data_IF_699225733296
#
_entry.id   IF_699225733296
#
_cell.length_a   1.000
_cell.length_b   1.000
_cell.length_c   1.000
_cell.angle_alpha   90.00
_cell.angle_beta   90.00
_cell.angle_gamma   90.00
#
_symmetry.space_group_name_H-M   'P 1'
#
loop_
_entity.id
_entity.type
_entity.pdbx_description
1 polymer ?
#
# COMPACT_ATOMS: atom_id res chain seq x y z
N UNK A 1 -12.85 -20.35 -2.70
CA UNK A 1 -11.97 -21.48 -1.56
C UNK A 1 -10.50 -21.32 -1.83
N UNK A 2 -10.20 -22.28 -0.88
CA UNK A 2 -8.97 -21.93 -0.67
C UNK A 2 -7.54 -22.13 -1.65
N UNK A 3 -8.06 -23.17 -2.23
CA UNK A 3 -7.11 -23.58 -3.56
C UNK A 3 -7.05 -22.43 -4.86
N UNK A 4 -8.34 -21.96 -4.87
CA UNK A 4 -8.25 -20.68 -5.61
C UNK A 4 -7.23 -19.43 -5.04
N UNK A 5 -7.92 -18.94 -4.25
CA UNK A 5 -7.10 -18.01 -2.69
C UNK A 5 -5.25 -18.43 -3.01
N UNK A 6 -5.09 -19.46 -2.75
CA UNK A 6 -3.56 -19.89 -2.72
C UNK A 6 -2.88 -19.86 -4.07
N UNK A 7 -3.54 -20.67 -5.50
CA UNK A 7 -3.01 -20.23 -6.65
C UNK A 7 -3.45 -18.51 -7.00
N UNK A 8 -3.86 -17.79 -6.74
CA UNK A 8 -4.18 -16.17 -6.64
C UNK A 8 -2.72 -15.66 -6.01
N UNK A 9 -2.56 -15.91 -4.81
CA UNK A 9 -1.73 -15.52 -3.83
C UNK A 9 -0.33 -16.33 -4.55
N UNK A 10 -0.37 -17.09 -5.25
CA UNK A 10 0.94 -17.31 -5.99
C UNK A 10 1.12 -17.10 -7.60
N UNK A 11 0.59 -16.52 -7.79
CA UNK A 11 0.37 -15.84 -9.50
C UNK A 11 0.69 -14.10 -8.83
N UNK A 12 0.12 -13.70 -7.99
CA UNK A 12 0.63 -12.26 -7.91
C UNK A 12 1.11 -11.94 -7.21
N UNK A 13 1.97 -13.26 -5.53
CA UNK A 13 3.02 -12.64 -5.21
C UNK A 13 3.24 -10.78 -4.75
N UNK A 14 4.47 -10.37 -4.89
CA UNK A 14 4.49 -9.23 -4.72
C UNK A 14 3.77 -7.89 -5.18
N UNK A 15 2.43 -8.35 -5.88
CA UNK A 15 1.58 -6.96 -6.80
C UNK A 15 0.57 -7.31 -5.35
N UNK A 16 0.06 -7.85 -4.31
CA UNK A 16 -0.86 -8.21 -3.64
C UNK A 16 -0.46 -7.28 -2.36
N UNK A 17 -1.61 -6.17 -2.47
CA UNK A 17 -1.49 -5.47 -1.42
C UNK A 17 -1.63 -5.74 0.31
N UNK A 18 -2.42 -6.93 0.06
CA UNK A 18 -3.40 -7.27 1.70
C UNK A 18 -3.92 -8.16 1.41
N UNK A 19 -4.90 -8.65 2.69
CA UNK A 19 -5.96 -9.74 2.19
C UNK A 19 -6.65 -9.70 3.03
N UNK A 20 -8.20 -9.49 2.33
CA UNK A 20 -9.24 -9.48 3.44
C UNK A 20 -10.15 -10.76 3.39
N UNK A 21 -9.78 -12.05 4.21
CA UNK A 21 -10.47 -13.04 4.39
C UNK A 21 -11.79 -13.26 5.40
N UNK A 22 -12.56 -13.78 4.84
CA UNK A 22 -13.63 -15.13 5.94
C UNK A 22 -12.74 -16.15 6.57
N UNK A 23 -13.01 -16.55 7.46
CA UNK A 23 -12.52 -17.72 8.52
C UNK A 23 -13.00 -18.60 7.56
N UNK A 24 -14.31 -18.99 7.65
CA UNK A 24 -15.06 -20.15 7.17
C UNK A 24 -15.45 -20.08 5.61
N UNK A 25 -14.68 -21.05 4.80
CA UNK A 25 -14.36 -21.03 3.62
C UNK A 25 -14.46 -22.48 3.21
N UNK A 26 -14.87 -23.07 1.43
CA UNK A 26 -14.51 -24.42 0.96
C UNK A 26 -12.98 -24.53 1.02
N UNK A 27 -13.00 -25.59 1.39
CA UNK A 27 -11.13 -25.84 0.99
C UNK A 27 -11.42 -27.76 1.06
N UNK A 28 -10.80 -28.09 -0.41
CA UNK A 28 -10.79 -29.20 -1.04
C UNK A 28 -12.37 -29.76 -1.10
N UNK A 29 -13.29 -28.53 -1.77
CA UNK A 29 -14.91 -28.92 -1.88
C UNK A 29 -15.61 -28.75 -0.76
N UNK A 30 -15.30 -29.14 0.83
CA UNK A 30 -15.62 -29.23 1.72
C UNK A 30 -15.37 -28.00 2.69
N UNK A 31 -16.58 -27.73 3.45
CA UNK A 31 -16.49 -26.72 4.53
C UNK A 31 -15.57 -26.79 5.55
N UNK A 32 -14.45 -25.75 5.43
CA UNK A 32 -13.60 -25.72 6.37
C UNK A 32 -13.58 -24.69 7.41
N UNK A 33 -14.12 -24.92 8.56
CA UNK A 33 -14.15 -23.99 9.66
C UNK A 33 -13.04 -23.03 9.88
N UNK A 34 -11.90 -23.48 9.30
CA UNK A 34 -10.50 -22.48 9.81
C UNK A 34 -9.91 -22.15 8.47
N UNK A 35 -10.23 -22.83 7.54
CA UNK A 35 -10.02 -22.20 5.89
C UNK A 35 -9.45 -20.34 6.13
N UNK A 36 -9.60 -20.20 6.53
CA UNK A 36 -9.19 -18.29 6.23
C UNK A 36 -7.99 -18.22 7.27
N UNK A 37 -7.67 -18.96 8.71
CA UNK A 37 -6.83 -19.09 9.68
C UNK A 37 -5.39 -19.88 8.74
N UNK A 38 -5.77 -20.58 7.96
CA UNK A 38 -4.74 -21.62 7.56
C UNK A 38 -4.42 -20.75 6.15
N UNK A 39 -5.40 -20.31 5.18
CA UNK A 39 -5.05 -19.15 4.12
C UNK A 39 -3.99 -18.02 4.65
N UNK A 40 -4.55 -17.26 6.01
CA UNK A 40 -3.55 -16.15 6.44
C UNK A 40 -2.26 -16.79 6.98
N UNK A 41 -1.91 -17.92 7.52
CA UNK A 41 -0.62 -18.24 8.29
C UNK A 41 0.32 -18.54 6.99
N UNK A 42 -0.33 -19.19 5.61
CA UNK A 42 0.70 -19.48 5.15
C UNK A 42 1.22 -18.19 3.93
N UNK A 43 0.64 -17.11 4.03
CA UNK A 43 0.81 -16.21 3.77
C UNK A 43 1.35 -14.95 4.17
N UNK A 44 1.19 -15.12 5.79
CA UNK A 44 2.01 -14.67 6.68
C UNK A 44 3.65 -15.81 6.66
N UNK A 45 3.66 -16.85 6.14
CA UNK A 45 5.31 -17.22 6.25
C UNK A 45 5.57 -17.12 5.20
N UNK A 46 5.15 -16.51 3.69
CA UNK A 46 5.88 -16.02 2.76
C UNK A 46 6.15 -14.69 2.54
N UNK A 47 5.16 -14.06 3.71
CA UNK A 47 5.36 -12.73 3.15
C UNK A 47 4.75 -11.73 4.30
N UNK A 48 5.60 -12.22 5.32
CA UNK A 48 5.85 -11.33 6.98
C UNK A 48 5.16 -10.50 7.11
N UNK A 49 5.48 -9.01 5.95
CA UNK A 49 5.09 -7.82 6.20
C UNK A 49 3.22 -7.59 5.61
N UNK A 50 2.85 -8.57 5.18
CA UNK A 50 1.45 -8.14 4.42
C UNK A 50 0.73 -7.88 5.38
N UNK A 51 -0.30 -7.03 5.13
CA UNK A 51 -1.69 -6.99 6.22
C UNK A 51 -2.60 -7.81 5.72
N UNK A 52 -2.85 -8.22 6.82
CA UNK A 52 -3.88 -9.51 6.58
C UNK A 52 -5.49 -9.10 7.61
N UNK A 53 -6.72 -9.08 6.85
CA UNK A 53 -7.87 -8.70 8.05
C UNK A 53 -8.58 -10.23 7.87
N UNK A 54 -8.86 -10.97 9.02
CA UNK A 54 -9.98 -11.65 8.81
C UNK A 54 -11.14 -11.27 9.37
N UNK A 55 -12.42 -12.01 8.66
CA UNK A 55 -13.80 -11.57 9.55
C UNK A 55 -14.51 -12.96 9.67
N UNK A 56 -15.05 -12.49 10.41
CA UNK A 56 -16.20 -13.74 11.18
C UNK A 56 -17.18 -12.91 11.84
N UNK A 57 -18.53 -13.95 12.36
CA UNK A 57 -19.86 -13.69 13.15
C UNK A 57 -19.63 -14.39 14.86
N UNK A 58 -18.25 -15.35 14.53
CA UNK A 58 -17.83 -16.02 16.16
C UNK A 58 -16.67 -14.78 16.11
N UNK A 59 -16.65 -14.33 17.79
CA UNK A 59 -15.88 -13.41 18.09
C UNK A 59 -14.35 -14.19 18.89
N UNK A 60 -14.47 -15.56 18.95
CA UNK A 60 -13.64 -16.48 19.55
C UNK A 60 -12.44 -16.44 18.56
N UNK A 61 -12.56 -16.15 17.09
CA UNK A 61 -11.69 -16.15 16.03
C UNK A 61 -10.89 -14.76 16.33
N UNK A 62 -11.33 -13.97 17.01
CA UNK A 62 -9.98 -12.66 17.18
C UNK A 62 -8.69 -12.92 17.61
N UNK A 63 -8.86 -14.16 18.40
CA UNK A 63 -7.37 -14.37 19.59
C UNK A 63 -6.90 -14.95 18.96
N UNK A 64 -7.06 -15.66 17.69
CA UNK A 64 -6.73 -16.88 16.50
C UNK A 64 -6.13 -15.97 15.64
N UNK A 65 -6.68 -14.48 15.11
CA UNK A 65 -6.23 -14.09 14.14
C UNK A 65 -4.80 -13.22 14.23
N UNK A 66 -5.20 -12.54 16.06
CA UNK A 66 -4.12 -12.37 16.81
C UNK A 66 -2.61 -13.22 16.78
N UNK A 67 -3.03 -14.39 16.64
CA UNK A 67 -1.60 -15.33 16.98
C UNK A 67 -0.84 -15.43 15.72
N UNK A 68 -1.55 -15.09 14.75
CA UNK A 68 -1.24 -15.31 13.25
C UNK A 68 -0.79 -13.68 13.03
N UNK A 69 -0.95 -12.85 13.43
CA UNK A 69 -0.58 -11.08 13.44
C UNK A 69 -1.28 -10.67 12.09
N UNK A 70 -2.63 -11.36 12.02
CA UNK A 70 -3.94 -10.67 11.44
C UNK A 70 -5.04 -9.80 12.41
N UNK A 71 -5.33 -8.75 11.63
CA UNK A 71 -6.32 -7.95 12.27
C UNK A 71 -7.71 -8.77 12.29
N UNK A 72 -8.68 -8.03 13.14
CA UNK A 72 -10.32 -9.17 12.81
C UNK A 72 -11.20 -7.81 12.90
N UNK A 73 -11.82 -8.35 11.81
CA UNK A 73 -13.40 -7.48 11.84
C UNK A 73 -14.60 -8.66 12.22
N UNK A 74 -15.54 -8.20 13.13
CA UNK A 74 -16.90 -8.76 13.15
C UNK A 74 -17.81 -8.35 12.27
N UNK A 75 -17.95 -9.55 11.60
CA UNK A 75 -19.32 -9.16 11.22
C UNK A 75 -20.75 -8.42 11.16
N UNK A 76 -20.98 -8.56 12.50
CA UNK A 76 -21.97 -8.59 13.30
C UNK A 76 -22.20 -6.75 13.83
N UNK A 77 -20.68 -6.22 13.65
CA UNK A 77 -20.67 -4.88 14.48
C UNK A 77 -20.85 -3.97 13.92
N UNK A 78 -21.53 -3.21 14.68
CA UNK A 78 -22.23 -1.82 14.08
C UNK A 78 -21.12 -0.76 13.32
N UNK A 79 -19.88 -0.89 14.20
CA UNK A 79 -18.73 -0.52 12.81
C UNK A 79 -18.09 -0.96 11.67
N UNK A 80 -18.51 -2.52 11.58
CA UNK A 80 -17.71 -2.73 10.38
C UNK A 80 -17.20 -2.58 9.38
N UNK A 81 -18.22 -1.75 8.51
CA UNK A 81 -17.95 -0.46 7.71
C UNK A 81 -16.57 0.55 7.33
N UNK A 82 -16.67 1.01 9.01
CA UNK A 82 -15.66 1.92 9.50
C UNK A 82 -14.63 1.22 10.07
N UNK A 83 -14.69 0.58 10.28
CA UNK A 83 -12.85 -0.68 10.80
C UNK A 83 -12.46 -0.66 9.71
N UNK A 84 -13.28 -1.76 8.51
CA UNK A 84 -12.61 -1.90 7.39
C UNK A 84 -12.61 -0.73 7.00
N UNK A 85 -12.77 0.50 6.46
CA UNK A 85 -12.41 1.19 5.84
C UNK A 85 -10.88 2.17 6.44
N UNK A 86 -11.05 2.11 7.73
CA UNK A 86 -9.74 2.90 8.69
C UNK A 86 -8.58 1.60 8.57
N UNK A 87 -8.86 0.38 8.04
CA UNK A 87 -7.55 -0.68 7.84
C UNK A 87 -7.23 -0.93 6.57
N UNK A 88 -7.94 0.05 5.38
CA UNK A 88 -8.10 -0.16 3.82
C UNK A 88 -6.73 0.81 4.57
N UNK A 89 -7.43 2.26 4.90
CA UNK A 89 -6.73 3.48 4.80
C UNK A 89 -5.49 3.24 5.49
N UNK A 90 -5.11 2.14 6.58
CA UNK A 90 -3.78 2.68 7.34
C UNK A 90 -2.94 1.60 6.79
N UNK A 91 -3.68 -0.06 6.67
CA UNK A 91 -2.75 -0.68 5.76
C UNK A 91 -2.63 -1.22 4.70
N UNK A 92 -3.73 -0.60 4.07
CA UNK A 92 -3.64 -1.24 2.56
C UNK A 92 -2.36 0.76 1.80
N UNK A 93 -2.33 1.49 2.78
CA UNK A 93 -2.49 2.89 2.04
C UNK A 93 -3.42 3.73 1.38
N UNK A 94 -4.35 3.31 1.07
CA UNK A 94 -5.62 3.91 1.05
C UNK A 94 -5.82 5.24 1.48
N UNK A 95 -5.67 6.31 0.44
CA UNK A 95 -6.02 7.71 1.03
C UNK A 95 -4.43 8.55 1.29
N UNK A 96 -4.30 9.63 2.11
CA UNK A 96 -3.37 9.89 2.11
C UNK A 96 -2.46 9.68 2.96
N UNK A 97 -1.22 10.10 3.01
CA UNK A 97 -0.25 9.24 3.68
C UNK A 97 0.06 10.44 4.83
N UNK A 98 -0.25 9.55 6.03
CA UNK A 98 -0.17 10.74 7.40
C UNK A 98 0.90 9.86 7.97
N UNK A 99 2.40 11.24 7.57
CA UNK A 99 3.71 11.18 8.67
C UNK A 99 3.17 10.90 10.17
N UNK A 100 3.08 10.11 11.04
CA UNK A 100 3.37 10.07 12.61
C UNK A 100 4.55 9.95 13.25
N UNK A 101 4.43 10.51 14.81
CA UNK A 101 5.72 10.00 15.29
C UNK A 101 5.31 8.72 16.05
N UNK A 102 6.38 7.93 17.07
CA UNK A 102 6.06 6.80 17.33
C UNK A 102 5.36 7.19 18.75
N UNK A 103 4.63 8.18 19.38
CA UNK A 103 3.37 8.38 19.81
C UNK A 103 2.26 8.35 19.43
N UNK A 104 2.44 7.99 17.72
CA UNK A 104 0.61 8.19 16.79
C UNK A 104 0.52 9.49 16.37
N UNK A 105 1.18 10.79 17.07
CA UNK A 105 1.05 12.00 16.83
C UNK A 105 1.25 12.44 15.57
N UNK A 106 0.04 13.04 14.63
CA UNK A 106 0.42 13.58 13.32
C UNK A 106 1.16 14.39 13.06
N UNK A 107 1.95 14.85 12.31
CA UNK A 107 3.26 15.44 11.96
C UNK A 107 2.56 16.56 10.56
N UNK A 108 2.64 15.32 9.19
CA UNK A 108 2.43 16.02 8.22
C UNK A 108 1.79 14.83 6.85
N UNK A 109 1.09 15.48 6.33
CA UNK A 109 -0.12 14.43 5.31
C UNK A 109 0.91 14.74 3.72
N UNK A 110 0.51 13.51 2.93
CA UNK A 110 1.32 13.78 1.55
C UNK A 110 -0.35 12.90 1.12
N UNK A 111 -0.20 13.65 -0.22
CA UNK A 111 -1.49 13.50 -0.84
C UNK A 111 -1.03 12.49 -2.38
N UNK A 112 0.45 12.63 -2.64
CA UNK A 112 0.97 12.23 -3.65
C UNK A 112 2.68 11.90 -3.30
N UNK A 113 3.17 11.36 -4.72
CA UNK A 113 4.65 10.77 -4.05
C UNK A 113 6.11 12.20 -3.85
N UNK A 114 5.09 13.12 -4.31
CA UNK A 114 6.15 14.89 -4.25
C UNK A 114 6.27 14.80 -3.09
N UNK A 115 5.12 15.31 -2.57
CA UNK A 115 4.86 15.60 -1.26
C UNK A 115 4.90 14.57 -0.06
N UNK A 116 5.13 13.13 -0.46
CA UNK A 116 5.70 12.00 0.26
C UNK A 116 6.88 12.41 0.22
N UNK A 117 7.93 12.87 -0.97
CA UNK A 117 9.10 12.94 -0.51
C UNK A 117 9.62 14.43 0.53
N UNK A 118 9.09 15.45 0.38
CA UNK A 118 9.34 16.35 1.00
C UNK A 118 8.88 16.01 2.50
N UNK A 119 7.89 15.11 2.51
CA UNK A 119 7.43 14.68 3.93
C UNK A 119 8.67 14.09 4.60
N UNK A 120 9.26 13.34 3.60
CA UNK A 120 10.59 11.92 4.12
C UNK A 120 11.41 12.59 4.39
N UNK A 121 12.30 13.69 3.91
CA UNK A 121 12.99 15.11 4.12
C UNK A 121 12.58 16.14 4.84
N UNK A 122 11.58 16.28 5.49
CA UNK A 122 11.18 17.18 6.71
C UNK A 122 10.59 16.81 7.91
N UNK A 123 10.54 15.47 8.30
CA UNK A 123 9.99 15.17 8.83
C UNK A 123 11.04 14.34 10.37
N UNK A 124 10.63 14.57 11.22
CA UNK A 124 12.03 13.89 12.06
C UNK A 124 12.13 12.51 12.05
N UNK A 125 13.48 11.77 12.26
CA UNK A 125 14.07 10.98 11.64
C UNK A 125 12.75 9.94 12.93
N UNK A 126 12.24 9.74 13.71
CA UNK A 126 11.63 9.03 14.49
C UNK A 126 10.47 8.69 13.67
N UNK A 127 9.99 9.60 12.56
CA UNK A 127 8.63 9.06 12.04
C UNK A 127 9.16 9.02 11.33
N UNK A 128 10.24 8.52 10.15
CA UNK A 128 11.05 7.80 9.40
C UNK A 128 11.40 6.16 9.68
N UNK A 129 11.61 6.17 10.90
CA UNK A 129 11.53 4.65 11.62
C UNK A 129 10.62 3.79 11.99
N UNK A 130 9.32 4.77 12.38
CA UNK A 130 8.14 4.52 12.85
C UNK A 130 7.66 3.90 11.77
N UNK A 131 7.43 4.51 10.51
CA UNK A 131 6.60 4.12 9.41
C UNK A 131 7.54 2.84 8.39
N UNK A 132 8.70 3.01 8.84
CA UNK A 132 9.73 2.34 7.88
C UNK A 132 9.21 0.68 8.83
N UNK A 133 9.63 0.54 9.73
CA UNK A 133 9.15 -0.48 10.44
C UNK A 133 7.83 -1.13 10.27
N UNK A 134 7.19 -0.86 9.58
CA UNK A 134 5.28 -1.31 9.53
C UNK A 134 5.04 -1.51 7.60
N UNK A 135 6.31 -0.65 6.99
CA UNK A 135 6.06 -0.93 5.94
C UNK A 135 5.48 -0.35 5.20
N UNK A 136 4.96 0.96 6.03
CA UNK A 136 3.92 1.62 5.47
C UNK A 136 4.03 2.72 4.09
N UNK A 137 5.78 3.61 3.85
CA UNK A 137 5.95 3.36 2.43
C UNK A 137 5.41 2.83 1.68
N UNK A 138 5.89 1.67 1.30
CA UNK A 138 5.95 0.39 0.36
C UNK A 138 4.28 0.29 0.33
N UNK A 139 3.17 0.27 1.08
CA UNK A 139 2.33 -0.05 1.10
C UNK A 139 1.51 1.04 0.52
N UNK A 140 1.72 2.10 0.93
CA UNK A 140 1.51 3.45 0.18
C UNK A 140 1.73 3.78 -1.10
N UNK A 141 3.01 3.13 -1.31
CA UNK A 141 3.28 3.25 -2.77
C UNK A 141 2.66 2.36 -4.10
N UNK A 142 2.37 1.08 -3.12
CA UNK A 142 1.84 -0.09 -3.72
C UNK A 142 0.32 -0.15 -4.49
N UNK A 143 -0.49 0.79 -3.05
CA UNK A 143 -1.78 1.63 -3.46
C UNK A 143 -1.78 2.17 -4.91
N UNK A 144 -0.70 3.05 -5.11
CA UNK A 144 -1.10 3.70 -6.30
C UNK A 144 -0.71 3.11 -8.08
N UNK A 145 -0.41 2.02 -7.35
CA UNK A 145 0.11 0.46 -8.29
C UNK A 145 1.43 0.84 -8.75
N UNK A 146 2.18 1.37 -7.64
CA UNK A 146 3.93 1.52 -7.87
C UNK A 146 4.25 0.09 -7.53
N UNK A 147 4.35 -0.69 -8.47
CA UNK A 147 4.50 -2.18 -7.21
C UNK A 147 6.15 -2.34 -7.32
N UNK A 148 7.16 -1.80 -8.73
CA UNK A 148 8.19 -2.07 -8.61
C UNK A 148 9.05 -1.31 -7.72
N UNK A 149 8.76 0.14 -7.51
CA UNK A 149 9.37 1.02 -6.61
C UNK A 149 8.89 0.23 -4.82
N UNK A 150 7.52 -0.14 -4.70
CA UNK A 150 6.84 -0.84 -3.09
C UNK A 150 7.72 -1.76 -3.27
N UNK A 151 8.41 -3.10 -4.06
CA UNK A 151 8.61 -3.82 -3.93
C UNK A 151 10.56 -3.51 -3.70
N UNK A 152 11.19 -2.31 -3.90
CA UNK A 152 12.57 -1.78 -3.79
C UNK A 152 12.32 -1.47 -2.72
N UNK A 153 11.52 -0.58 -1.60
CA UNK A 153 11.14 -0.18 -0.60
C UNK A 153 11.32 -0.70 0.43
N UNK A 154 10.36 -2.17 -0.10
CA UNK A 154 10.14 -3.20 1.34
C UNK A 154 11.29 -3.88 1.35
N UNK A 155 12.65 -3.52 0.82
CA UNK A 155 13.25 -4.23 0.92
C UNK A 155 14.64 -3.64 2.15
N UNK A 156 14.30 -2.31 1.99
CA UNK A 156 14.81 -1.38 3.18
C UNK A 156 14.22 -1.98 4.52
N UNK A 157 15.03 -2.60 5.39
CA UNK A 157 14.77 -3.44 6.52
C UNK A 157 15.94 -1.74 7.47
N UNK A 158 14.90 -1.36 7.60
CA UNK A 158 15.42 -0.28 9.16
C UNK A 158 16.62 -0.60 10.32
N UNK A 159 16.78 -1.61 10.62
CA UNK A 159 17.71 -2.50 11.32
C UNK A 159 18.95 -3.19 10.73
N UNK A 160 19.11 -2.93 9.50
CA UNK A 160 20.15 -2.77 8.30
C UNK A 160 20.96 -1.75 8.86
N UNK A 161 20.55 -0.70 9.57
CA UNK A 161 21.30 0.49 8.97
C UNK A 161 21.84 0.80 10.74
N UNK A 162 23.44 1.34 10.60
CA UNK A 162 23.90 1.83 11.75
C UNK A 162 23.59 2.98 12.27
N UNK A 163 22.99 4.28 11.28
CA UNK A 163 22.24 5.55 11.46
C UNK A 163 21.11 5.54 11.01
N UNK A 164 20.35 6.36 12.22
CA UNK A 164 18.43 6.21 11.27
C UNK A 164 18.78 7.16 10.22
N UNK A 165 19.37 8.32 9.84
CA UNK A 165 19.52 9.28 9.09
C UNK A 165 19.67 8.53 7.59
N UNK A 166 20.82 7.33 7.63
CA UNK A 166 20.49 6.74 6.41
C UNK A 166 19.30 5.76 5.99
N UNK A 167 18.31 5.48 6.93
CA UNK A 167 17.26 4.76 6.14
C UNK A 167 16.88 6.42 5.58
N UNK A 168 16.62 7.45 6.05
CA UNK A 168 15.86 8.83 4.60
C UNK A 168 16.38 8.54 3.71
N UNK A 169 18.06 8.53 3.73
CA UNK A 169 18.68 8.83 2.25
C UNK A 169 18.18 7.38 1.32
N UNK A 170 18.41 6.20 2.30
CA UNK A 170 18.00 5.05 0.80
C UNK A 170 16.23 5.22 1.16
N UNK A 171 15.58 5.88 1.49
CA UNK A 171 14.52 5.71 0.79
C UNK A 171 14.07 7.07 -0.72
N UNK A 172 14.51 8.23 -0.04
CA UNK A 172 14.53 8.95 -1.64
C UNK A 172 15.50 8.76 -2.15
N UNK A 173 16.66 7.82 -1.94
CA UNK A 173 17.39 7.44 -3.35
C UNK A 173 16.42 6.36 -4.27
N UNK A 174 15.74 5.26 -3.56
CA UNK A 174 15.14 4.68 -3.87
C UNK A 174 13.67 5.16 -4.90
N UNK A 175 13.00 6.41 -4.29
CA UNK A 175 12.09 6.94 -4.78
C UNK A 175 12.44 7.89 -5.99
N UNK A 176 13.87 8.56 -6.18
CA UNK A 176 14.58 9.45 -7.34
C UNK A 176 15.32 9.07 -8.21
N UNK A 177 15.14 7.04 -7.66
CA UNK A 177 16.13 6.05 -9.07
C UNK A 177 15.35 7.30 -10.05
N UNK A 178 16.76 6.65 -11.45
CA UNK A 178 16.29 6.75 -13.01
C UNK A 178 15.43 5.31 -13.00
N UNK A 179 15.45 4.20 -12.44
CA UNK A 179 14.58 2.87 -12.80
C UNK A 179 13.44 3.46 -11.89
N UNK A 180 12.97 4.60 -11.75
CA UNK A 180 11.71 4.54 -11.02
C UNK A 180 11.04 5.22 -12.30
N UNK A 181 10.13 4.69 -12.97
CA UNK A 181 9.20 4.84 -14.15
C UNK A 181 7.88 5.00 -13.59
N UNK A 182 8.00 6.23 -12.51
CA UNK A 182 6.58 6.60 -12.02
C UNK A 182 5.28 6.33 -13.01
N UNK A 183 4.58 5.97 -13.25
CA UNK A 183 3.37 5.73 -14.08
C UNK A 183 2.87 7.28 -14.13
N UNK A 184 3.23 7.80 -15.76
CA UNK A 184 2.83 9.03 -16.26
C UNK A 184 1.46 9.19 -16.13
N UNK A 185 0.48 8.14 -16.23
CA UNK A 185 -0.98 8.31 -16.10
C UNK A 185 -1.29 8.91 -14.72
N UNK A 186 -0.97 9.71 -13.78
CA UNK A 186 -1.49 10.11 -12.49
C UNK A 186 -1.43 11.80 -13.28
N UNK A 187 -2.47 11.96 -12.33
CA UNK A 187 -3.54 13.54 -12.41
C UNK A 187 -3.09 14.29 -11.38
N UNK A 188 -2.30 15.27 -11.34
CA UNK A 188 -1.66 15.53 -10.10
C UNK A 188 -2.59 17.12 -9.97
N UNK A 189 -3.19 17.62 -8.43
CA UNK A 189 -3.55 19.11 -8.61
C UNK A 189 -2.45 19.81 -8.75
N UNK A 190 -2.26 20.54 -9.70
CA UNK A 190 -1.35 21.89 -9.66
C UNK A 190 -1.20 22.90 -8.39
N UNK A 191 0.03 22.86 -8.18
CA UNK A 191 0.79 24.09 -7.11
C UNK A 191 1.30 24.33 -8.10
N UNK A 192 1.73 25.67 -7.76
CA UNK A 192 3.13 26.58 -7.93
C UNK A 192 4.52 25.51 -7.45
N UNK A 193 4.24 25.09 -6.81
CA UNK A 193 5.44 24.52 -5.92
C UNK A 193 5.94 23.13 -6.56
N UNK A 194 4.49 22.45 -7.28
CA UNK A 194 4.90 21.14 -7.61
C UNK A 194 5.73 21.26 -8.58
N UNK A 195 6.80 20.43 -8.25
CA UNK A 195 7.96 19.68 -9.41
C UNK A 195 7.50 18.91 -10.08
N UNK A 196 7.88 19.41 -11.79
CA UNK A 196 7.46 19.04 -12.97
C UNK A 196 7.46 17.66 -13.13
N UNK A 197 7.31 16.18 -12.23
CA UNK A 197 7.23 15.10 -12.41
C UNK A 197 6.49 14.45 -13.71
N UNK A 198 5.23 14.88 -12.79
CA UNK A 198 3.98 14.58 -13.43
C UNK A 198 3.49 15.33 -14.91
N UNK A 199 3.25 14.87 -15.57
CA UNK A 199 2.82 15.35 -17.51
C UNK A 199 1.33 15.79 -17.36
N UNK A 200 -0.12 15.13 -15.99
CA UNK A 200 -1.07 15.80 -16.17
C UNK A 200 -1.17 16.47 -14.74
N UNK A 201 -1.39 17.98 -14.74
CA UNK A 201 -2.05 18.91 -13.87
C UNK A 201 -3.34 19.07 -13.99
N UNK A 202 -4.52 18.73 -13.00
CA UNK A 202 -5.62 19.02 -12.73
C UNK A 202 -5.38 20.34 -11.98
N UNK A 203 -6.45 21.75 -12.50
CA UNK A 203 -5.79 23.60 -12.76
C UNK A 203 -7.22 23.44 -11.41
N UNK A 204 -8.20 22.59 -11.19
CA UNK A 204 -9.06 23.23 -10.41
C UNK A 204 -9.44 21.70 -9.95
N UNK A 205 -10.16 22.07 -8.58
CA UNK A 205 -10.77 21.42 -7.70
C UNK A 205 -11.86 19.95 -8.13
N UNK A 206 -13.17 18.84 -7.80
CA UNK A 206 -13.73 18.15 -8.42
C UNK A 206 -13.03 17.08 -8.97
N UNK A 207 -13.88 16.37 -9.46
CA UNK A 207 -14.10 15.48 -10.23
C UNK A 207 -12.94 15.08 -11.72
N UNK A 208 -11.73 14.76 -11.95
CA UNK A 208 -11.93 14.91 -13.42
C UNK A 208 -13.08 13.39 -13.93
N UNK A 209 -13.44 14.21 -15.45
CA UNK A 209 -14.19 13.29 -16.18
C UNK A 209 -13.69 12.40 -16.69
N UNK A 210 -14.28 11.45 -17.53
CA UNK A 210 -13.65 10.00 -18.23
C UNK A 210 -13.03 10.10 -19.59
N UNK A 211 -13.22 11.51 -19.79
CA UNK A 211 -11.81 12.14 -21.15
C UNK A 211 -10.78 12.00 -20.67
N UNK A 212 -10.61 13.17 -19.70
CA UNK A 212 -9.16 13.66 -19.08
C UNK A 212 -8.13 12.04 -18.45
N UNK A 213 -9.27 11.48 -17.51
CA UNK A 213 -8.78 10.01 -17.33
C UNK A 213 -8.03 9.25 -18.57
N UNK A 214 -9.09 9.15 -19.51
CA UNK A 214 -8.54 7.88 -20.69
C UNK A 214 -7.32 8.63 -21.67
N UNK A 215 -6.91 10.20 -21.84
CA UNK A 215 -6.25 10.47 -22.29
C UNK A 215 -4.70 10.84 -21.47
N UNK A 216 -4.83 10.58 -20.35
CA UNK A 216 -3.69 10.80 -19.12
C UNK A 216 -3.33 9.12 -19.12
N UNK A 217 -4.16 7.90 -19.12
CA UNK A 217 -4.14 6.52 -19.48
C UNK A 217 -3.81 6.39 -21.00
N UNK A 218 -4.31 7.02 -21.95
CA UNK A 218 -3.83 6.54 -22.96
C UNK A 218 -1.86 7.25 -23.73
N UNK A 219 -2.12 8.24 -22.98
CA UNK A 219 -0.44 9.10 -22.94
C UNK A 219 0.59 8.17 -22.53
N UNK A 220 0.27 7.16 -21.10
CA UNK A 220 0.88 6.17 -20.42
C UNK A 220 1.26 5.53 -21.52
N UNK A 221 -0.13 4.37 -22.15
CA UNK A 221 0.37 3.46 -23.04
C UNK A 221 1.22 3.74 -24.13
N UNK A 222 1.27 4.82 -24.59
CA UNK A 222 1.66 5.33 -25.48
C UNK A 222 3.37 5.07 -25.09
N UNK A 223 3.46 5.98 -24.00
CA UNK A 223 5.51 5.71 -23.67
C UNK A 223 5.42 4.22 -23.32
N UNK A 224 5.02 3.45 -22.70
CA UNK A 224 5.14 2.13 -22.33
C UNK A 224 5.23 1.25 -23.77
N UNK A 225 4.91 1.50 -24.72
CA UNK A 225 5.09 0.84 -26.28
C UNK A 225 5.94 1.49 -26.74
N UNK A 226 6.72 2.88 -26.33
CA UNK A 226 7.85 3.41 -27.46
C UNK A 226 7.90 4.19 -28.55
N UNK A 227 6.49 4.39 -28.29
CA UNK A 227 5.70 5.64 -29.74
C UNK A 227 5.68 6.70 -29.17
N UNK A 228 5.99 6.99 -28.57
CA UNK A 228 6.37 8.77 -27.55
C UNK A 228 7.38 8.93 -28.18
N UNK A 229 8.70 8.10 -28.37
CA UNK A 229 9.99 8.49 -29.19
C UNK A 229 10.01 8.73 -30.44
N UNK A 230 8.75 8.33 -31.45
CA UNK A 230 9.20 8.48 -32.73
C UNK A 230 8.41 10.04 -33.48
N UNK A 231 8.27 10.60 -32.72
CA UNK A 231 7.21 11.93 -32.82
C UNK A 231 7.84 13.23 -32.04
#
# INVERSE_FOLDING_TARGET
NYETAKKFSEKYGENIIGVISDVKFLNNGKKDIHAGMKFAKAIRDKHPAMPIILQSTDKSNQDLAKTIGADFLHKNSNTLLKDLRNFMIINFGFGDFIFKNSKGKEIVKATNIEELVIGVETVPIDSIVYHGKSNHFSNWIAARSEFDLATRLRKINVNQFDKKEQIRDAIIEQINSPNTQLRFGEVVDYSPTTNKRSRFYRMCGGSLGGKARGLAFAKDMLKQSGIDNRF
#
